data_IF_548560791814
#
_entry.id   IF_548560791814
#
_cell.length_a   1.000
_cell.length_b   1.000
_cell.length_c   1.000
_cell.angle_alpha   90.00
_cell.angle_beta   90.00
_cell.angle_gamma   90.00
#
_symmetry.space_group_name_H-M   'P 1'
#
loop_
_entity.id
_entity.type
_entity.pdbx_description
1 polymer ?
#
# COMPACT_ATOMS: atom_id res chain seq x y z
N UNK A 1 1.12 7.58 18.12
CA UNK A 1 1.21 7.98 16.77
C UNK A 1 1.36 6.18 16.39
N UNK A 2 0.95 5.76 15.38
CA UNK A 2 0.99 4.18 14.68
C UNK A 2 1.10 4.89 13.34
N UNK A 3 1.90 3.78 12.56
CA UNK A 3 1.86 3.56 11.18
C UNK A 3 1.82 1.79 10.86
N UNK A 4 1.28 2.50 9.85
CA UNK A 4 0.53 1.14 9.01
C UNK A 4 0.99 0.89 7.83
N UNK A 5 2.18 -0.05 7.11
CA UNK A 5 2.55 -0.05 5.98
C UNK A 5 1.34 -1.07 5.30
N UNK A 6 0.89 -0.63 4.40
CA UNK A 6 -0.20 -1.14 3.55
C UNK A 6 0.37 -1.61 2.23
N UNK A 7 1.76 -0.89 1.79
CA UNK A 7 2.08 -2.21 0.79
C UNK A 7 3.52 -1.84 0.91
N UNK A 8 4.27 -2.32 0.43
CA UNK A 8 5.87 -2.25 0.27
C UNK A 8 6.83 -2.40 -1.12
N UNK A 9 5.78 -2.94 -2.19
CA UNK A 9 6.10 -3.18 -3.27
C UNK A 9 7.43 -1.75 -4.26
N UNK A 10 7.27 -2.20 -5.04
CA UNK A 10 7.84 -1.57 -6.32
C UNK A 10 6.32 -1.12 -7.44
N UNK A 11 6.58 -0.18 -8.47
CA UNK A 11 5.69 -0.24 -8.82
C UNK A 11 4.74 -1.23 -9.45
N UNK A 12 5.65 -2.60 -9.63
CA UNK A 12 4.55 -3.68 -10.05
C UNK A 12 4.07 -4.94 -9.48
N UNK A 13 4.11 -4.27 -8.07
CA UNK A 13 3.91 -5.48 -7.24
C UNK A 13 4.73 -6.31 -7.00
N UNK A 14 4.85 -7.73 -5.92
CA UNK A 14 5.36 -8.78 -5.97
C UNK A 14 4.24 -9.74 -5.92
N UNK A 15 4.04 -11.15 -6.89
CA UNK A 15 4.54 -11.28 -8.05
C UNK A 15 3.95 -10.16 -9.28
N UNK A 16 4.94 -9.56 -10.27
CA UNK A 16 4.19 -9.02 -10.98
C UNK A 16 2.99 -9.87 -12.19
N UNK A 17 2.22 -8.71 -12.42
CA UNK A 17 1.30 -8.76 -13.24
C UNK A 17 1.44 -10.49 -14.35
N UNK A 18 2.16 -10.73 -14.98
CA UNK A 18 2.52 -11.92 -15.51
C UNK A 18 3.09 -12.82 -14.50
N UNK A 19 3.04 -13.26 -13.17
CA UNK A 19 3.41 -13.94 -12.30
C UNK A 19 4.58 -14.54 -12.12
N UNK A 20 5.46 -13.10 -12.34
CA UNK A 20 6.83 -13.24 -12.29
C UNK A 20 7.36 -12.79 -11.00
N UNK A 21 7.88 -13.79 -10.19
CA UNK A 21 8.17 -13.25 -8.47
C UNK A 21 9.76 -13.01 -8.56
N UNK A 22 10.44 -13.04 -10.07
CA UNK A 22 11.97 -12.68 -9.49
C UNK A 22 12.72 -13.14 -8.35
N UNK A 23 13.39 -13.39 -7.54
CA UNK A 23 14.02 -14.08 -6.66
C UNK A 23 13.60 -14.35 -5.29
N UNK A 24 12.23 -13.49 -5.12
CA UNK A 24 11.54 -14.18 -4.21
C UNK A 24 10.54 -15.41 -4.19
N UNK A 25 10.62 -16.04 -3.23
CA UNK A 25 10.10 -17.38 -2.74
C UNK A 25 8.66 -16.97 -2.33
N UNK A 26 7.81 -17.77 -3.86
CA UNK A 26 6.71 -17.84 -3.41
C UNK A 26 5.74 -18.25 -2.42
N UNK A 27 6.51 -19.04 -1.73
CA UNK A 27 5.99 -19.71 -0.22
C UNK A 27 5.82 -19.06 1.14
N UNK A 28 6.83 -17.78 0.63
CA UNK A 28 7.40 -16.72 1.97
C UNK A 28 6.12 -15.99 1.75
N UNK A 29 5.00 -15.86 2.50
CA UNK A 29 3.72 -14.66 2.43
C UNK A 29 3.95 -13.03 2.74
N UNK A 30 5.57 -13.25 3.30
CA UNK A 30 5.43 -11.78 3.18
C UNK A 30 6.15 -11.12 2.17
N UNK A 31 6.59 -12.15 1.02
CA UNK A 31 7.12 -11.55 -0.28
C UNK A 31 5.96 -11.20 -1.33
N UNK A 32 4.18 -11.48 -0.82
CA UNK A 32 3.59 -10.74 -2.13
C UNK A 32 3.59 -9.41 -0.97
N UNK A 33 3.74 -8.46 -2.23
CA UNK A 33 3.88 -6.73 -2.30
C UNK A 33 2.97 -6.46 -2.62
N UNK A 34 2.07 -5.27 -2.54
CA UNK A 34 1.28 -4.43 -3.37
C UNK A 34 2.17 -3.36 -3.39
N UNK A 35 1.80 -2.35 -4.11
CA UNK A 35 2.39 -1.44 -4.37
C UNK A 35 2.61 -0.08 -3.00
N UNK A 36 3.97 0.86 -3.20
CA UNK A 36 3.86 1.55 -1.42
C UNK A 36 2.74 2.09 -1.18
N UNK A 37 2.30 2.09 -0.06
CA UNK A 37 1.79 3.41 0.74
C UNK A 37 1.61 3.18 1.93
N UNK A 38 1.41 3.83 2.64
CA UNK A 38 1.20 4.00 4.24
C UNK A 38 0.12 5.07 4.53
N UNK A 39 -0.39 4.07 5.96
CA UNK A 39 -1.52 4.86 7.03
C UNK A 39 -0.87 5.30 7.51
N UNK A 40 -1.18 6.48 8.74
CA UNK A 40 -0.49 7.12 8.84
C UNK A 40 -1.98 7.90 10.11
N UNK A 41 -2.10 7.24 11.40
CA UNK A 41 -2.71 7.86 12.70
C UNK A 41 -2.00 8.20 14.03
N UNK A 42 -2.39 9.71 14.14
CA UNK A 42 -1.90 10.32 15.26
C UNK A 42 -2.91 11.49 15.60
N UNK A 43 -3.02 11.67 16.70
CA UNK A 43 -3.67 12.61 17.39
C UNK A 43 -5.70 12.68 17.04
N UNK A 44 -5.78 11.16 16.42
CA UNK A 44 -7.27 11.29 16.23
C UNK A 44 -7.76 11.39 14.75
N UNK A 45 -6.10 11.38 14.02
CA UNK A 45 -6.10 11.46 12.22
C UNK A 45 -5.91 10.84 12.12
N UNK A 46 -5.96 10.17 11.03
CA UNK A 46 -5.91 9.79 9.84
C UNK A 46 -5.54 9.73 8.68
N UNK A 47 -3.99 9.70 7.90
CA UNK A 47 -3.82 9.92 6.80
C UNK A 47 -3.19 9.38 6.31
N UNK A 48 -3.28 9.08 4.95
CA UNK A 48 -3.19 8.27 3.78
C UNK A 48 -1.64 8.74 3.21
N UNK A 49 -0.71 8.25 2.72
CA UNK A 49 0.46 8.65 2.19
C UNK A 49 0.22 7.72 0.53
N UNK A 50 -0.24 7.98 -0.53
CA UNK A 50 -0.10 7.40 -1.44
C UNK A 50 -1.51 6.47 -1.79
N UNK A 51 -2.34 7.10 -2.51
CA UNK A 51 -3.40 6.04 -3.31
C UNK A 51 -2.76 5.33 -4.60
N UNK A 52 -2.33 3.98 -4.35
CA UNK A 52 -1.93 3.34 -5.45
C UNK A 52 -3.70 2.29 -6.05
N UNK A 53 -3.48 1.73 -6.82
CA UNK A 53 -4.40 1.29 -7.90
C UNK A 53 -5.01 -0.40 -6.32
N UNK A 54 -3.54 -0.14 -5.48
CA UNK A 54 -4.19 -1.40 -4.75
C UNK A 54 -5.06 -0.73 -3.09
N UNK A 55 -5.24 0.22 -3.38
CA UNK A 55 -5.67 1.15 -2.08
C UNK A 55 -6.84 0.32 -1.21
N UNK A 56 -8.06 0.04 -2.41
CA UNK A 56 -8.77 -1.06 -1.76
C UNK A 56 -8.66 -1.67 -1.03
N UNK A 57 -8.10 -2.75 -1.88
CA UNK A 57 -7.41 -3.97 -1.27
C UNK A 57 -6.43 -3.86 0.28
N UNK A 58 -5.54 -3.06 0.28
CA UNK A 58 -4.57 -2.56 1.18
C UNK A 58 -5.46 -2.08 2.44
N UNK A 59 -6.93 -1.39 1.93
CA UNK A 59 -8.06 -0.73 3.61
C UNK A 59 -8.62 -1.97 3.86
N UNK A 60 -8.96 -3.27 2.71
CA UNK A 60 -9.86 -4.10 3.60
C UNK A 60 -8.87 -5.14 4.16
N UNK A 61 -7.26 -5.34 3.67
CA UNK A 61 -6.62 -6.15 4.75
C UNK A 61 -6.46 -5.69 5.97
N UNK A 62 -6.29 -4.41 6.36
CA UNK A 62 -5.78 -3.80 7.89
C UNK A 62 -7.19 -3.60 8.62
N UNK A 63 -8.45 -3.61 7.65
CA UNK A 63 -9.33 -2.91 8.18
C UNK A 63 -9.68 -1.59 8.39
N UNK A 64 -10.45 -0.65 7.37
CA UNK A 64 -10.49 0.59 6.77
C UNK A 64 -11.17 1.43 7.85
N UNK A 65 -10.37 2.68 8.49
CA UNK A 65 -10.70 3.42 9.21
C UNK A 65 -12.74 3.99 8.85
N UNK A 66 -12.84 4.41 9.63
CA UNK A 66 -14.14 5.18 9.61
C UNK A 66 -14.28 6.23 9.12
N UNK A 67 -12.60 7.62 8.92
CA UNK A 67 -12.45 8.50 8.35
C UNK A 67 -11.29 8.67 8.03
N UNK A 68 -11.26 8.98 6.50
CA UNK A 68 -9.70 9.37 6.06
C UNK A 68 -9.63 11.17 6.38
N UNK A 69 -8.72 11.82 6.97
CA UNK A 69 -8.47 13.21 7.29
C UNK A 69 -8.13 13.76 5.82
N UNK A 70 -6.84 13.09 5.06
CA UNK A 70 -6.28 13.98 4.66
C UNK A 70 -5.71 12.68 3.65
N UNK A 71 -5.29 12.43 2.47
CA UNK A 71 -4.09 12.15 1.30
C UNK A 71 -3.20 13.18 0.96
N UNK A 72 -2.00 12.63 1.14
CA UNK A 72 -0.43 13.48 0.83
C UNK A 72 0.17 11.93 -0.24
N UNK A 73 -0.02 12.54 -1.57
CA UNK A 73 0.91 12.39 -2.64
C UNK A 73 2.45 12.79 -2.55
N UNK A 74 3.08 12.02 -2.97
CA UNK A 74 4.39 12.02 -2.73
C UNK A 74 4.84 12.20 -4.46
N UNK A 75 4.26 11.76 -5.51
CA UNK A 75 3.87 12.41 -6.49
C UNK A 75 3.24 11.67 -7.50
N UNK A 76 3.66 12.02 -8.47
CA UNK A 76 2.49 11.76 -9.72
C UNK A 76 2.42 10.49 -10.76
N UNK A 77 3.18 9.14 -10.00
CA UNK A 77 3.34 7.99 -11.04
C UNK A 77 1.89 7.49 -10.66
N UNK A 78 2.04 6.01 -11.69
CA UNK A 78 0.84 5.63 -11.44
C UNK A 78 0.83 4.66 -10.20
N UNK A 79 1.91 4.30 -10.00
CA UNK A 79 1.73 3.80 -8.95
C UNK A 79 1.42 4.03 -7.16
N UNK A 80 1.22 5.61 -7.28
CA UNK A 80 0.65 6.23 -6.50
C UNK A 80 -0.60 7.37 -6.38
N UNK A 81 -0.66 7.33 -7.68
CA UNK A 81 -1.90 8.55 -7.85
C UNK A 81 -2.93 7.86 -8.51
N UNK A 82 -2.92 6.85 -9.71
CA UNK A 82 -3.84 6.47 -10.34
C UNK A 82 -4.43 4.59 -10.17
#
# INVERSE_FOLDING_TARGET
MRLTVLGCGSSGGVPRPTGDWGACDPDEPRNRRSRCALMVEAAGRTVIVDVSPDFRAQMLAVGPPERIDAVFFTHGHADQAH
#
